data_IF_941762198251
#
_entry.id   IF_941762198251
#
_cell.length_a   1.000
_cell.length_b   1.000
_cell.length_c   1.000
_cell.angle_alpha   90.00
_cell.angle_beta   90.00
_cell.angle_gamma   90.00
#
_symmetry.space_group_name_H-M   'P 1'
#
loop_
_entity.id
_entity.type
_entity.pdbx_description
1 polymer ?
#
# COMPACT_ATOMS: atom_id res chain seq x y z
N UNK A 1 1.01 -29.74 10.97
CA UNK A 1 0.12 -28.81 10.75
C UNK A 1 0.67 -27.40 11.30
N UNK A 2 0.79 -27.34 12.70
CA UNK A 2 1.09 -25.87 12.83
C UNK A 2 1.89 -24.97 12.80
N UNK A 3 3.26 -25.96 12.75
CA UNK A 3 4.54 -25.22 11.77
C UNK A 3 4.38 -24.31 10.08
N UNK A 4 3.38 -24.93 9.33
CA UNK A 4 2.64 -24.21 8.25
C UNK A 4 2.15 -23.52 8.26
N UNK A 5 1.05 -23.31 9.57
CA UNK A 5 0.18 -22.40 9.56
C UNK A 5 1.08 -20.81 10.15
N UNK A 6 2.01 -21.13 11.23
CA UNK A 6 2.90 -20.62 11.84
C UNK A 6 3.21 -19.64 10.71
N UNK A 7 3.95 -20.62 9.19
CA UNK A 7 4.48 -19.77 8.38
C UNK A 7 3.99 -18.80 7.30
N UNK A 8 2.77 -19.23 6.94
CA UNK A 8 1.71 -18.30 6.46
C UNK A 8 1.62 -16.90 7.25
N UNK A 9 1.14 -17.16 8.45
CA UNK A 9 1.19 -15.69 9.40
C UNK A 9 1.85 -15.17 9.45
N UNK A 10 3.18 -15.51 9.21
CA UNK A 10 4.67 -14.49 9.38
C UNK A 10 4.75 -13.77 7.79
N UNK A 11 4.36 -14.25 7.03
CA UNK A 11 4.65 -13.59 5.70
C UNK A 11 3.51 -12.98 5.14
N UNK A 12 2.18 -13.02 5.70
CA UNK A 12 1.21 -11.97 5.63
C UNK A 12 1.33 -10.83 6.69
N UNK A 13 2.08 -10.20 7.89
CA UNK A 13 2.64 -9.84 8.55
C UNK A 13 3.73 -8.68 7.89
N UNK A 14 4.66 -9.27 7.24
CA UNK A 14 5.39 -8.73 6.42
C UNK A 14 5.17 -7.98 5.34
N UNK A 15 4.33 -8.57 4.33
CA UNK A 15 3.25 -7.72 3.32
C UNK A 15 2.70 -6.40 3.81
N UNK A 16 1.70 -6.80 5.58
CA UNK A 16 1.14 -5.68 5.70
C UNK A 16 2.14 -4.03 6.04
N UNK A 17 3.33 -4.41 6.34
CA UNK A 17 4.58 -3.67 7.20
C UNK A 17 4.62 -2.87 6.13
N UNK A 18 4.81 -3.14 4.96
CA UNK A 18 5.69 -2.52 3.82
C UNK A 18 4.80 -1.11 2.99
N UNK A 19 3.27 -1.95 2.87
CA UNK A 19 1.87 -1.14 2.50
C UNK A 19 1.95 0.15 3.68
N UNK A 20 2.55 0.15 5.08
CA UNK A 20 1.89 0.90 6.07
C UNK A 20 3.12 1.98 5.70
N UNK A 21 4.03 1.78 6.02
CA UNK A 21 5.15 2.97 5.40
C UNK A 21 4.85 3.43 4.44
N UNK A 22 4.54 2.79 2.96
CA UNK A 22 4.14 3.89 1.71
C UNK A 22 3.08 4.60 2.20
N UNK A 23 2.13 4.06 2.94
CA UNK A 23 0.73 5.03 3.33
C UNK A 23 1.00 6.29 4.18
N UNK A 24 1.95 5.97 5.21
CA UNK A 24 2.26 6.97 6.28
C UNK A 24 3.12 8.35 5.05
N UNK A 25 4.28 7.50 4.33
CA UNK A 25 4.65 9.08 3.33
C UNK A 25 3.97 9.56 2.49
N UNK A 26 2.70 9.09 1.74
CA UNK A 26 1.82 9.79 1.25
C UNK A 26 1.03 10.68 2.14
N UNK A 27 0.85 10.40 3.37
CA UNK A 27 0.02 11.38 4.19
C UNK A 27 0.72 12.60 4.77
N UNK A 28 1.93 12.22 4.81
CA UNK A 28 2.70 13.27 4.97
C UNK A 28 2.78 14.57 3.34
N UNK A 29 2.96 14.04 2.28
CA UNK A 29 2.77 14.40 1.19
C UNK A 29 1.65 15.28 0.59
N UNK A 30 0.19 14.09 1.79
CA UNK A 30 -0.65 15.15 1.38
C UNK A 30 -0.96 16.80 2.64
N UNK A 31 -0.17 16.40 4.00
CA UNK A 31 -0.17 17.17 4.96
C UNK A 31 0.30 18.54 4.24
N UNK A 32 2.04 18.19 3.97
CA UNK A 32 2.62 19.21 2.83
C UNK A 32 2.01 19.88 2.13
N UNK A 33 1.05 19.27 1.08
CA UNK A 33 0.74 20.95 0.03
C UNK A 33 -1.01 20.54 0.14
N UNK A 34 -1.46 20.39 1.35
CA UNK A 34 -2.86 20.54 1.49
C UNK A 34 -3.85 20.50 0.75
N UNK A 35 -3.79 18.98 0.06
CA UNK A 35 -4.42 18.61 -0.51
C UNK A 35 -4.55 16.77 -0.28
N UNK A 36 -4.99 16.42 -1.71
CA UNK A 36 -5.49 14.69 -1.49
C UNK A 36 -4.55 14.49 -2.61
N UNK A 37 -4.17 12.82 -2.36
CA UNK A 37 -3.68 12.50 -3.97
C UNK A 37 -4.16 10.78 -3.70
N UNK A 38 -4.28 10.46 -4.91
CA UNK A 38 -4.82 9.00 -5.18
C UNK A 38 -3.41 8.18 -5.95
N UNK A 39 -3.13 6.79 -5.43
CA UNK A 39 -1.50 6.43 -5.67
C UNK A 39 -2.12 4.84 -6.47
N UNK A 40 -1.73 4.34 -7.34
CA UNK A 40 -1.67 2.99 -7.57
C UNK A 40 -0.44 2.67 -8.32
N UNK A 41 0.24 1.94 -7.79
CA UNK A 41 1.17 1.53 -8.84
C UNK A 41 1.55 0.13 -8.89
N UNK A 42 2.16 -0.50 -9.83
CA UNK A 42 1.99 -2.18 -9.94
C UNK A 42 3.43 -2.16 -10.97
N UNK A 43 4.12 -3.06 -9.86
CA UNK A 43 5.35 -3.94 -10.44
C UNK A 43 4.88 -5.12 -11.44
N UNK A 44 5.10 -5.13 -12.61
CA UNK A 44 4.81 -5.84 -13.40
C UNK A 44 5.60 -7.23 -13.82
N UNK A 45 6.88 -6.88 -12.69
CA UNK A 45 7.91 -8.06 -12.82
C UNK A 45 7.20 -9.18 -11.99
N UNK A 46 6.27 -8.79 -10.99
CA UNK A 46 6.17 -9.88 -9.76
C UNK A 46 4.63 -9.55 -9.65
N UNK A 47 4.04 -8.69 -9.70
CA UNK A 47 2.65 -8.01 -9.62
C UNK A 47 2.04 -7.65 -8.39
N UNK A 48 2.79 -7.00 -7.41
CA UNK A 48 3.52 -6.31 -6.29
C UNK A 48 2.54 -5.03 -6.65
N UNK A 49 1.84 -4.70 -5.91
CA UNK A 49 0.80 -3.41 -5.56
C UNK A 49 1.58 -2.57 -4.42
N UNK A 50 1.24 -1.13 -4.93
CA UNK A 50 0.86 -0.16 -3.89
C UNK A 50 -0.06 1.02 -4.33
N UNK A 51 -1.48 0.13 -3.43
CA UNK A 51 -2.47 1.22 -3.66
C UNK A 51 -2.55 2.24 -2.34
N UNK A 52 -3.10 3.16 -2.50
CA UNK A 52 -3.04 4.68 -1.69
C UNK A 52 -4.65 5.25 -1.86
N UNK A 53 -5.83 5.04 -1.58
CA UNK A 53 -6.94 5.78 -1.71
C UNK A 53 -7.40 5.42 -3.36
N UNK A 54 -7.09 4.14 -3.61
CA UNK A 54 -7.14 3.48 -4.97
C UNK A 54 -8.43 4.05 -5.73
N UNK A 55 -9.72 3.68 -4.73
CA UNK A 55 -11.10 3.42 -4.75
C UNK A 55 -11.54 4.84 -5.24
N UNK A 56 -10.96 6.32 -4.78
CA UNK A 56 -11.66 7.36 -4.29
C UNK A 56 -11.25 8.06 -5.91
N UNK A 57 -11.87 8.68 -6.45
CA UNK A 57 -12.36 9.40 -7.48
C UNK A 57 -11.62 10.70 -7.74
N UNK A 58 -11.09 10.94 -8.89
CA UNK A 58 -9.99 12.07 -9.02
C UNK A 58 -10.73 12.74 -10.38
N UNK A 59 -10.79 14.13 -10.27
CA UNK A 59 -11.13 13.88 -12.06
C UNK A 59 -9.75 14.15 -13.15
N UNK A 60 -10.09 13.55 -14.51
CA UNK A 60 -8.92 13.20 -15.37
C UNK A 60 -8.31 14.30 -15.96
N UNK A 61 -8.64 15.75 -14.86
CA UNK A 61 -8.40 17.35 -15.75
C UNK A 61 -9.68 17.06 -16.83
#
# INVERSE_FOLDING_TARGET
MVRSFLLLTFLAVSAASGENDAAIRFAAIETRIGGRIGVVALDISNSKRIDYRADDRFPMC
#
